data_IF_358307569621
#
_entry.id   IF_358307569621
#
_cell.length_a   1.000
_cell.length_b   1.000
_cell.length_c   1.000
_cell.angle_alpha   90.00
_cell.angle_beta   90.00
_cell.angle_gamma   90.00
#
_symmetry.space_group_name_H-M   'P 1'
#
loop_
_entity.id
_entity.type
_entity.pdbx_description
1 polymer ?
#
# COMPACT_ATOMS: atom_id res chain seq x y z
N UNK A 1 -2.04 11.47 7.18
CA UNK A 1 -0.74 10.18 7.23
C UNK A 1 -1.10 9.69 5.86
N UNK A 2 -2.50 8.72 5.65
CA UNK A 2 -2.77 8.24 4.57
C UNK A 2 -2.31 8.40 3.02
N UNK A 3 -2.23 9.74 2.84
CA UNK A 3 -1.72 10.23 1.53
C UNK A 3 -0.27 10.15 1.42
N UNK A 4 0.34 10.64 2.38
CA UNK A 4 2.10 10.55 2.95
C UNK A 4 2.02 8.74 2.40
N UNK A 5 1.92 8.22 3.38
CA UNK A 5 1.88 6.45 2.97
C UNK A 5 1.58 6.07 1.69
N UNK A 6 0.79 6.78 0.66
CA UNK A 6 0.57 6.11 -0.61
C UNK A 6 1.66 6.81 -1.46
N UNK A 7 2.16 7.95 -1.40
CA UNK A 7 2.78 8.82 -1.92
C UNK A 7 4.60 8.25 -1.66
N UNK A 8 5.07 7.79 -0.50
CA UNK A 8 6.16 7.30 -0.03
C UNK A 8 6.62 5.78 -0.92
N UNK A 9 5.25 5.09 -0.27
CA UNK A 9 5.45 3.71 -0.90
C UNK A 9 5.40 3.36 -1.92
N UNK A 10 3.80 3.96 -2.53
CA UNK A 10 3.35 3.55 -4.16
C UNK A 10 4.14 4.40 -4.93
N UNK A 11 4.10 5.80 -4.81
CA UNK A 11 4.58 6.63 -5.90
C UNK A 11 6.14 6.51 -6.08
N UNK A 12 6.79 6.79 -5.00
CA UNK A 12 8.04 6.68 -5.19
C UNK A 12 8.93 5.35 -4.89
N UNK A 13 7.74 4.43 -4.95
CA UNK A 13 8.34 3.04 -4.32
C UNK A 13 9.76 2.86 -3.22
N UNK A 14 9.46 4.30 -2.05
CA UNK A 14 10.15 3.67 -0.84
C UNK A 14 9.68 2.51 -0.31
N UNK A 15 10.58 1.47 -0.06
CA UNK A 15 10.31 0.18 0.43
C UNK A 15 10.71 0.73 2.07
N UNK A 16 12.00 1.44 2.39
CA UNK A 16 12.06 1.99 3.84
C UNK A 16 10.93 2.77 4.22
N UNK A 17 10.16 3.50 3.85
CA UNK A 17 9.25 3.74 4.10
C UNK A 17 7.89 3.22 4.74
N UNK A 18 8.26 1.92 4.64
CA UNK A 18 7.21 0.67 5.12
C UNK A 18 8.04 0.77 6.41
N UNK A 19 9.25 0.37 6.56
CA UNK A 19 9.60 0.26 8.11
C UNK A 19 9.10 1.15 9.06
N UNK A 20 9.09 2.65 8.87
CA UNK A 20 8.57 3.89 9.03
C UNK A 20 7.18 4.22 9.69
N UNK A 21 6.72 3.81 8.66
CA UNK A 21 5.29 3.50 8.91
C UNK A 21 4.14 2.68 9.22
N UNK A 22 4.75 1.65 8.49
CA UNK A 22 4.02 0.54 8.85
C UNK A 22 3.95 -0.35 11.03
N UNK A 23 2.90 -0.50 11.03
CA UNK A 23 2.90 -0.47 12.51
C UNK A 23 3.59 -1.88 12.72
N UNK A 24 4.53 -2.38 13.71
CA UNK A 24 5.23 -3.53 13.60
C UNK A 24 4.30 -4.67 13.93
N UNK A 25 3.00 -4.66 14.33
CA UNK A 25 2.35 -5.73 15.01
C UNK A 25 0.94 -5.19 13.77
N UNK A 26 1.31 -4.34 12.59
CA UNK A 26 0.05 -4.40 11.51
C UNK A 26 -0.19 -4.88 11.03
N UNK A 27 -1.10 -5.63 10.11
CA UNK A 27 -2.06 -6.96 10.01
C UNK A 27 -2.94 -6.03 8.32
N UNK A 28 -1.85 -6.57 7.49
CA UNK A 28 -2.82 -6.56 6.34
C UNK A 28 -3.37 -7.47 5.41
N UNK A 29 -5.05 -6.68 5.55
CA UNK A 29 -5.83 -8.14 5.37
C UNK A 29 -6.42 -7.57 3.87
N UNK A 30 -6.78 -8.80 3.20
CA UNK A 30 -7.32 -8.87 1.91
C UNK A 30 -5.97 -8.91 1.09
N UNK A 31 -4.81 -8.42 1.07
CA UNK A 31 -3.65 -8.04 -0.03
C UNK A 31 -2.76 -9.37 0.40
N UNK A 32 -3.46 -10.86 0.80
CA UNK A 32 -2.66 -12.01 0.28
C UNK A 32 -3.69 -12.63 -0.10
N UNK A 33 -2.54 -13.62 -1.61
CA UNK A 33 -3.84 -14.61 -1.84
C UNK A 33 -4.78 -15.47 -1.24
N UNK A 34 -4.56 -15.69 0.02
CA UNK A 34 -5.32 -15.88 1.16
C UNK A 34 -6.12 -15.32 1.94
N UNK A 35 -7.20 -15.33 2.06
CA UNK A 35 -8.13 -14.31 2.88
C UNK A 35 -8.06 -14.74 4.48
N UNK A 36 -7.56 -15.97 4.78
CA UNK A 36 -7.31 -16.85 5.95
C UNK A 36 -5.83 -16.27 6.61
N UNK A 37 -4.73 -15.80 5.78
CA UNK A 37 -3.36 -15.49 6.07
C UNK A 37 -2.83 -14.32 5.41
N UNK A 38 -3.40 -13.32 6.55
CA UNK A 38 -3.28 -11.97 6.52
C UNK A 38 -1.38 -11.81 6.55
N UNK A 39 -0.97 -10.81 5.58
CA UNK A 39 0.48 -10.25 5.94
C UNK A 39 0.21 -9.55 6.97
N UNK A 40 1.53 -10.01 8.22
CA UNK A 40 1.67 -9.21 9.33
C UNK A 40 3.43 -8.50 9.40
N UNK A 41 2.76 -7.77 9.88
CA UNK A 41 4.24 -6.49 10.13
C UNK A 41 5.13 -6.03 8.38
N UNK A 42 5.81 -4.94 8.54
CA UNK A 42 6.89 -4.87 7.80
C UNK A 42 7.13 -5.31 6.76
N UNK A 43 7.67 -6.63 7.07
CA UNK A 43 8.59 -7.43 6.49
C UNK A 43 7.62 -8.02 5.62
N UNK A 44 6.40 -8.78 6.01
CA UNK A 44 5.52 -9.45 5.15
C UNK A 44 4.60 -8.40 4.07
N UNK A 45 4.67 -7.07 4.27
CA UNK A 45 3.95 -5.81 3.54
C UNK A 45 4.98 -5.71 2.18
N UNK A 46 6.60 -5.81 2.52
CA UNK A 46 7.41 -5.73 2.03
C UNK A 46 7.60 -6.91 0.46
N UNK A 47 7.36 -7.86 1.10
CA UNK A 47 7.31 -8.95 0.15
C UNK A 47 6.36 -8.68 -1.43
N UNK A 48 4.58 -8.10 -0.73
CA UNK A 48 4.22 -7.56 -1.56
C UNK A 48 4.35 -6.69 -2.18
N UNK A 49 4.95 -5.74 -1.70
CA UNK A 49 5.25 -4.15 -2.24
C UNK A 49 5.88 -4.43 -3.42
N UNK A 50 6.93 -5.14 -3.31
CA UNK A 50 7.92 -5.60 -4.15
C UNK A 50 7.65 -6.22 -5.50
N UNK A 51 6.80 -7.80 -5.38
CA UNK A 51 6.24 -8.02 -6.35
C UNK A 51 5.35 -6.99 -7.27
N UNK A 52 4.18 -6.09 -6.38
CA UNK A 52 3.21 -5.65 -7.50
C UNK A 52 4.07 -4.49 -7.65
N UNK A 53 5.46 -4.18 -7.20
CA UNK A 53 5.94 -3.09 -8.40
C UNK A 53 6.76 -3.66 -9.38
N UNK A 54 6.98 -5.00 -9.31
CA UNK A 54 7.55 -5.74 -10.04
C UNK A 54 6.65 -5.98 -11.69
N UNK A 55 5.39 -6.28 -11.30
CA UNK A 55 4.33 -6.09 -12.08
C UNK A 55 3.76 -5.19 -12.51
N UNK A 56 3.95 -3.58 -11.75
CA UNK A 56 3.14 -2.63 -12.18
C UNK A 56 4.41 -1.55 -12.05
N UNK A 57 5.66 -1.47 -12.51
CA UNK A 57 6.67 -0.54 -12.12
C UNK A 57 6.27 1.10 -12.10
N UNK A 58 4.86 1.39 -13.19
CA UNK A 58 4.97 2.73 -13.59
C UNK A 58 3.72 3.11 -12.61
N UNK A 59 3.09 2.76 -11.31
CA UNK A 59 1.89 3.00 -10.85
C UNK A 59 2.19 4.30 -10.02
N UNK A 60 1.07 5.08 -10.67
CA UNK A 60 0.78 6.48 -9.79
C UNK A 60 -0.52 5.95 -9.56
N UNK A 61 -0.18 6.06 -7.85
CA UNK A 61 -1.51 6.45 -6.51
C UNK A 61 -1.88 7.30 -6.68
N UNK A 62 -3.16 7.73 -7.16
CA UNK A 62 -4.09 9.23 -6.57
C UNK A 62 -5.09 8.99 -5.52
N UNK A 63 -4.72 9.74 -4.35
CA UNK A 63 -6.08 9.21 -3.06
C UNK A 63 -6.77 10.50 -3.38
N UNK A 64 -8.14 9.79 -3.94
CA UNK A 64 -9.19 11.11 -4.39
C UNK A 64 -9.56 11.31 -3.00
N UNK A 65 -10.34 10.58 -2.51
CA UNK A 65 -10.63 10.79 -0.88
C UNK A 65 -10.64 9.77 0.37
N UNK A 66 -10.89 10.44 0.91
CA UNK A 66 -10.21 9.76 2.66
C UNK A 66 -11.38 9.85 3.98
N UNK A 67 -11.94 8.70 4.25
CA UNK A 67 -13.06 9.20 5.11
C UNK A 67 -12.18 8.68 6.69
N UNK A 68 -12.02 9.17 7.53
CA UNK A 68 -11.27 9.24 9.04
C UNK A 68 -12.72 8.50 10.07
N UNK A 69 -12.63 7.69 10.71
CA UNK A 69 -14.19 7.73 11.50
C UNK A 69 -13.10 7.11 12.83
N UNK A 70 -12.83 7.91 14.16
CA UNK A 70 -12.11 7.90 14.93
C UNK A 70 -10.82 7.31 15.03
N UNK A 71 -10.93 5.47 15.76
CA UNK A 71 -9.18 5.23 15.63
C UNK A 71 -9.06 4.36 14.06
N UNK A 72 -9.91 4.69 13.42
CA UNK A 72 -10.47 3.26 11.99
C UNK A 72 -9.65 4.74 10.89
N UNK A 73 -8.72 4.25 10.14
CA UNK A 73 -8.74 5.10 8.68
C UNK A 73 -9.31 4.39 7.80
N UNK A 74 -10.35 4.96 6.86
CA UNK A 74 -10.50 5.63 5.73
C UNK A 74 -10.75 4.09 4.94
N UNK A 75 -11.62 3.51 3.94
CA UNK A 75 -11.76 3.52 2.55
C UNK A 75 -10.99 4.52 1.83
N UNK A 76 -10.09 4.24 1.11
CA UNK A 76 -9.56 5.05 0.13
C UNK A 76 -10.04 5.19 -1.12
N UNK A 77 -10.41 5.46 -1.84
CA UNK A 77 -10.76 5.12 -3.64
C UNK A 77 -9.09 6.01 -4.02
N UNK A 78 -9.03 4.82 -4.96
CA UNK A 78 -7.08 5.33 -5.41
C UNK A 78 -7.60 4.67 -6.99
N UNK A 79 -7.08 5.37 -7.86
CA UNK A 79 -7.36 5.26 -9.22
C UNK A 79 -5.84 4.91 -9.40
N UNK A 80 -5.50 3.90 -9.68
CA UNK A 80 -4.10 3.65 -10.64
C UNK A 80 -3.91 3.57 -11.98
N UNK A 81 -3.58 4.86 -12.23
CA UNK A 81 -3.40 4.89 -13.62
C UNK A 81 -1.90 3.97 -14.27
N UNK A 82 -2.44 2.79 -15.03
CA UNK A 82 -1.32 2.23 -15.65
C UNK A 82 -1.31 2.65 -16.96
N UNK A 83 0.16 3.44 -17.62
CA UNK A 83 0.66 3.58 -18.69
C UNK A 83 0.98 2.17 -19.42
N UNK A 84 -0.27 2.06 -20.69
CA UNK A 84 0.15 0.80 -21.14
C UNK A 84 1.18 1.33 -22.26
N UNK A 85 1.94 1.27 -22.00
CA UNK A 85 3.45 1.19 -23.30
C UNK A 85 3.01 -0.13 -23.85
N UNK A 86 2.43 0.09 -25.09
CA UNK A 86 2.78 -1.11 -26.52
C UNK A 86 2.46 -2.50 -26.25
#
# INVERSE_FOLDING_TARGET
MLRRWFEEVWNKGRADAIDEMFAADGVAQGLSGDPSAPLRGPAGFKLLHDQFRGAFPDIEVVVEDTIAEGDKVAACLVSAIFGSSR
#
